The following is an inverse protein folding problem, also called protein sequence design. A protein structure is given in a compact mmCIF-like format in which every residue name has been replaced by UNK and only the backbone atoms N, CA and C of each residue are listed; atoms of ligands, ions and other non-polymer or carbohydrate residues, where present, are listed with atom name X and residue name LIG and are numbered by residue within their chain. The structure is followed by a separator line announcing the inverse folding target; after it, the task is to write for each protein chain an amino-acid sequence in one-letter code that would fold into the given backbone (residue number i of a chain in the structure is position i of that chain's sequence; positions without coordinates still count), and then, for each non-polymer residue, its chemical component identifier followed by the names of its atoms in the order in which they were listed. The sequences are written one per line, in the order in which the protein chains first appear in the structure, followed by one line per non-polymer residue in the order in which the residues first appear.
data_IF_124240149168
#
_entry.id   IF_124240149168
#
_cell.length_a   1.000
_cell.length_b   1.000
_cell.length_c   1.000
_cell.angle_alpha   90.00
_cell.angle_beta   90.00
_cell.angle_gamma   90.00
#
_symmetry.space_group_name_H-M   'P 1'
#
loop_
_entity.id
_entity.type
_entity.pdbx_description
1 polymer ?
#
# COMPACT_ATOMS: atom_id res chain seq x y z
N UNK A 1 3.99 -14.22 2.41
CA UNK A 1 4.80 -15.21 2.30
C UNK A 1 4.90 -16.01 1.10
N UNK A 2 6.04 -16.00 0.13
CA UNK A 2 6.28 -16.97 -0.78
C UNK A 2 6.90 -18.06 -0.46
N UNK A 3 6.32 -19.00 -0.80
CA UNK A 3 6.70 -20.45 -0.60
C UNK A 3 7.95 -20.95 -1.61
N UNK A 4 8.57 -21.41 -1.31
CA UNK A 4 9.71 -22.32 -2.66
C UNK A 4 8.96 -22.93 -3.46
N UNK A 5 9.34 -22.56 -4.13
CA UNK A 5 8.54 -22.95 -5.74
C UNK A 5 7.66 -21.92 -6.46
N UNK A 6 7.30 -21.00 -6.02
CA UNK A 6 6.51 -20.10 -6.29
C UNK A 6 6.72 -19.86 -7.70
N UNK A 7 6.02 -19.04 -8.55
CA UNK A 7 6.34 -18.75 -10.11
C UNK A 7 7.06 -17.33 -9.57
N UNK A 8 7.07 -16.72 -8.72
CA UNK A 8 7.69 -15.29 -8.63
C UNK A 8 9.20 -15.49 -7.78
N UNK A 9 9.67 -16.82 -7.22
CA UNK A 9 10.86 -16.87 -6.57
C UNK A 9 11.92 -17.75 -7.33
N UNK A 10 12.70 -16.85 -8.15
CA UNK A 10 13.65 -17.76 -8.85
C UNK A 10 14.22 -18.42 -8.34
N UNK A 11 14.79 -19.30 -9.20
CA UNK A 11 15.37 -20.53 -9.11
C UNK A 11 16.40 -20.53 -7.76
N UNK A 12 17.15 -18.96 -7.79
CA UNK A 12 18.05 -18.78 -6.35
C UNK A 12 17.31 -18.72 -5.10
N UNK A 13 15.69 -18.59 -5.29
CA UNK A 13 15.15 -18.90 -3.80
C UNK A 13 14.25 -19.86 -3.42
N UNK A 14 15.24 -20.99 -4.00
CA UNK A 14 14.59 -22.24 -3.64
C UNK A 14 14.82 -22.62 -2.21
N UNK A 15 15.52 -21.88 -0.79
CA UNK A 15 15.41 -21.73 0.30
C UNK A 15 14.15 -21.07 0.62
N UNK A 16 13.38 -20.17 -0.03
CA UNK A 16 12.76 -19.37 0.66
C UNK A 16 12.93 -17.95 0.51
N UNK A 17 12.19 -16.49 0.36
CA UNK A 17 12.52 -15.05 0.22
C UNK A 17 13.74 -14.96 1.64
N UNK A 18 14.17 -15.66 2.53
CA UNK A 18 15.05 -15.64 3.75
C UNK A 18 14.21 -15.14 5.28
N UNK A 19 14.09 -14.62 5.67
CA UNK A 19 13.12 -14.19 6.75
C UNK A 19 11.94 -13.71 6.74
N UNK A 20 10.94 -14.10 7.13
CA UNK A 20 9.49 -13.64 7.44
C UNK A 20 9.00 -13.52 8.51
N UNK A 21 8.87 -12.42 9.26
CA UNK A 21 8.13 -11.98 10.42
C UNK A 21 6.82 -11.12 10.27
N UNK A 22 5.55 -11.76 11.03
CA UNK A 22 4.50 -10.53 11.05
C UNK A 22 3.80 -10.86 12.09
N UNK A 23 2.66 -10.33 12.41
CA UNK A 23 1.61 -10.67 13.14
C UNK A 23 0.20 -10.83 12.30
N UNK A 24 -1.18 -11.09 13.12
CA UNK A 24 -2.39 -11.46 12.47
C UNK A 24 -3.20 -10.41 13.15
N UNK A 25 -3.62 -9.33 12.69
CA UNK A 25 -4.90 -8.48 13.18
C UNK A 25 -5.79 -7.83 12.26
N UNK A 26 -6.66 -7.97 12.86
CA UNK A 26 -8.23 -7.69 11.74
C UNK A 26 -8.32 -6.07 11.47
N UNK A 27 -8.01 -5.65 10.16
CA UNK A 27 -7.10 -4.25 10.36
C UNK A 27 -8.48 -3.94 9.35
N UNK A 28 -9.10 -2.95 9.14
CA UNK A 28 -10.14 -2.27 8.07
C UNK A 28 -9.59 -1.82 6.78
N UNK A 29 -10.51 -1.70 5.82
CA UNK A 29 -9.09 -0.93 4.78
C UNK A 29 -10.27 -0.96 3.70
N UNK A 30 -10.23 0.54 3.43
CA UNK A 30 -11.06 1.18 1.86
C UNK A 30 -10.15 0.63 0.99
N UNK A 31 -10.51 0.23 0.23
CA UNK A 31 -10.06 0.50 -1.60
C UNK A 31 -10.56 0.72 -2.09
N UNK A 32 -9.80 1.56 -2.88
CA UNK A 32 -10.72 3.00 -4.18
C UNK A 32 -9.54 2.82 -5.52
N UNK A 33 -10.38 2.55 -6.60
CA UNK A 33 -9.62 2.92 -7.49
C UNK A 33 -10.52 3.36 -8.80
N UNK A 34 -9.71 3.47 -9.87
CA UNK A 34 -10.54 4.43 -11.09
C UNK A 34 -10.89 2.85 -12.00
N UNK A 35 -12.33 2.74 -12.69
CA UNK A 35 -12.54 1.91 -13.42
C UNK A 35 -11.84 2.04 -14.79
N UNK A 36 -10.47 3.07 -14.96
CA UNK A 36 -9.97 2.77 -16.38
C UNK A 36 -8.70 1.28 -15.98
N UNK A 37 -8.46 1.03 -17.27
CA UNK A 37 -7.31 0.48 -17.53
C UNK A 37 -6.04 1.33 -16.98
N UNK A 38 -5.16 1.38 -16.44
CA UNK A 38 -3.86 2.21 -16.29
C UNK A 38 -2.53 1.59 -17.03
N UNK A 39 -2.21 2.47 -16.91
CA UNK A 39 -0.42 1.73 -18.13
C UNK A 39 -0.39 0.31 -17.65
N UNK A 40 -0.10 -0.48 -18.33
CA UNK A 40 0.62 -2.05 -18.29
C UNK A 40 1.47 -2.08 -17.95
N UNK A 41 1.78 -2.70 -16.77
CA UNK A 41 2.70 -3.28 -15.65
C UNK A 41 3.76 -3.26 -16.79
N UNK A 42 4.05 -3.97 -17.74
CA UNK A 42 5.22 -4.25 -19.11
C UNK A 42 5.85 -3.09 -19.12
N UNK A 43 5.47 -1.64 -19.41
CA UNK A 43 5.68 -0.33 -19.56
C UNK A 43 6.50 0.15 -18.30
N UNK A 44 6.35 -0.43 -17.24
CA UNK A 44 7.41 0.00 -16.17
C UNK A 44 8.70 -1.15 -15.81
N UNK A 45 8.11 -2.53 -16.40
CA UNK A 45 8.97 -3.45 -15.50
C UNK A 45 10.21 -3.18 -17.09
N UNK A 46 9.92 -2.86 -18.29
CA UNK A 46 11.15 -2.83 -19.39
C UNK A 46 11.97 -1.10 -19.62
N UNK A 47 11.71 -0.72 -18.32
CA UNK A 47 12.11 0.53 -17.84
C UNK A 47 13.62 0.34 -16.65
N UNK A 48 14.80 -0.09 -17.56
CA UNK A 48 15.75 0.12 -16.61
C UNK A 48 16.01 0.94 -15.94
N UNK A 49 15.81 2.57 -15.55
CA UNK A 49 16.39 3.44 -14.75
C UNK A 49 14.91 3.35 -13.56
N UNK A 50 13.92 2.97 -14.35
CA UNK A 50 12.59 2.81 -12.88
C UNK A 50 13.00 1.48 -11.90
N UNK A 51 13.20 0.38 -13.00
CA UNK A 51 13.84 -0.54 -12.16
C UNK A 51 15.09 -0.61 -11.08
N UNK A 52 15.46 0.41 -11.24
CA UNK A 52 17.03 1.06 -10.55
C UNK A 52 16.69 1.59 -9.06
N UNK A 53 15.30 2.39 -9.60
CA UNK A 53 14.59 3.14 -8.69
C UNK A 53 14.17 2.44 -7.75
N UNK A 54 13.16 1.60 -8.11
CA UNK A 54 12.16 0.96 -7.40
C UNK A 54 13.42 -0.23 -6.24
N UNK A 55 14.33 -0.62 -7.44
CA UNK A 55 14.81 -1.34 -6.30
C UNK A 55 15.56 -0.77 -5.17
N UNK A 56 16.41 0.07 -5.40
CA UNK A 56 16.80 0.95 -4.42
C UNK A 56 15.65 1.52 -3.12
N UNK A 57 14.87 2.15 -3.55
CA UNK A 57 14.07 2.73 -2.69
C UNK A 57 13.21 1.21 -1.94
N UNK A 58 13.08 -0.13 -2.51
CA UNK A 58 13.18 -0.94 -1.56
C UNK A 58 13.81 -1.26 -0.55
N UNK A 59 15.04 -1.57 -0.84
CA UNK A 59 16.16 -1.99 -0.30
C UNK A 59 16.23 -1.07 1.22
N UNK A 60 16.14 0.24 0.26
CA UNK A 60 16.32 1.17 1.64
C UNK A 60 15.18 1.18 2.84
N UNK A 61 14.04 0.83 2.39
CA UNK A 61 12.72 0.72 3.24
C UNK A 61 12.80 -0.73 3.76
N UNK A 62 13.10 -2.11 3.45
CA UNK A 62 13.56 -3.05 3.61
C UNK A 62 14.47 -3.17 4.79
N UNK A 63 15.46 -2.49 4.61
CA UNK A 63 16.85 -1.99 5.65
C UNK A 63 16.20 -1.94 7.17
N UNK A 64 15.38 -0.63 6.87
CA UNK A 64 14.66 0.14 7.96
C UNK A 64 13.72 -0.92 8.83
N UNK A 65 12.93 -1.75 8.15
CA UNK A 65 11.40 -2.65 8.68
C UNK A 65 12.19 -3.72 8.81
N UNK A 66 13.78 -4.45 9.14
CA UNK A 66 14.71 -5.31 9.15
C UNK A 66 14.76 -5.30 10.39
N UNK A 67 14.80 -4.14 11.11
CA UNK A 67 15.14 -4.10 12.58
C UNK A 67 14.50 -4.36 13.61
N UNK A 68 14.40 -5.30 14.69
CA UNK A 68 13.96 -6.14 15.79
C UNK A 68 12.55 -6.58 14.94
N UNK A 69 11.85 -7.11 16.00
CA UNK A 69 10.72 -7.37 16.28
C UNK A 69 9.34 -6.93 15.77
N UNK A 70 8.26 -7.94 14.86
CA UNK A 70 7.23 -7.53 14.16
C UNK A 70 6.31 -7.85 14.61
N UNK A 71 5.40 -6.21 15.90
CA UNK A 71 4.16 -6.57 15.88
C UNK A 71 2.63 -5.44 15.76
N UNK A 72 2.03 -5.33 15.98
CA UNK A 72 1.25 -4.12 15.40
C UNK A 72 1.67 -2.58 15.79
N UNK A 73 2.16 -2.57 16.74
CA UNK A 73 2.64 -1.04 17.43
C UNK A 73 4.06 -0.89 16.36
N UNK A 74 4.05 -1.31 15.35
CA UNK A 74 4.73 -1.34 14.15
C UNK A 74 4.38 -0.85 13.19
N UNK A 75 2.43 -0.62 13.45
CA UNK A 75 2.38 -0.59 11.97
C UNK A 75 2.26 0.70 11.41
N UNK A 76 2.07 1.87 12.04
CA UNK A 76 2.44 3.01 12.00
C UNK A 76 3.48 3.33 10.92
N UNK A 77 5.06 2.66 11.80
CA UNK A 77 6.02 2.40 10.66
C UNK A 77 6.15 2.23 9.55
N UNK A 78 5.24 0.80 9.58
CA UNK A 78 4.96 -0.17 7.35
C UNK A 78 4.44 1.30 7.22
N UNK A 79 3.33 2.13 7.65
CA UNK A 79 2.64 2.98 6.93
C UNK A 79 3.59 3.84 6.30
N UNK A 80 4.21 4.74 6.96
CA UNK A 80 5.73 5.25 6.64
C UNK A 80 6.41 4.97 5.95
N UNK A 81 6.75 3.48 6.06
CA UNK A 81 7.69 3.49 4.86
C UNK A 81 7.08 2.74 3.20
N UNK A 82 5.87 2.54 3.81
CA UNK A 82 4.86 2.29 2.31
C UNK A 82 4.84 3.38 1.67
N UNK A 83 4.62 5.37 2.49
CA UNK A 83 4.59 6.09 1.52
C UNK A 83 5.59 6.38 1.28
N UNK A 84 6.57 6.79 2.39
CA UNK A 84 7.91 6.34 1.53
C UNK A 84 8.58 5.78 0.61
N UNK A 85 8.40 4.78 0.06
CA UNK A 85 8.23 3.52 -1.06
C UNK A 85 7.78 4.49 -2.17
N UNK A 86 6.58 4.38 -2.37
CA UNK A 86 6.01 4.95 -3.38
C UNK A 86 6.54 6.37 -4.04
N UNK A 87 7.20 7.30 -2.80
CA UNK A 87 7.59 8.94 -3.80
C UNK A 87 8.88 8.09 -4.25
N UNK A 88 9.99 7.55 -3.19
CA UNK A 88 11.52 7.41 -3.97
C UNK A 88 11.61 6.36 -4.81
N UNK A 89 10.56 5.66 -4.99
CA UNK A 89 10.55 5.04 -6.69
C UNK A 89 10.06 5.50 -7.99
N UNK A 90 9.99 6.71 -7.41
CA UNK A 90 8.89 7.56 -8.63
C UNK A 90 7.59 6.97 -8.85
N UNK A 91 6.84 5.98 -7.96
CA UNK A 91 5.45 5.48 -8.18
C UNK A 91 4.50 6.84 -8.18
N UNK A 92 4.79 7.73 -7.33
CA UNK A 92 3.50 8.82 -7.08
C UNK A 92 4.14 9.96 -7.66
N UNK A 93 4.89 10.00 -8.77
CA UNK A 93 5.25 10.59 -10.02
C UNK A 93 4.33 10.97 -11.20
N UNK A 94 3.73 9.96 -11.44
CA UNK A 94 2.23 9.98 -12.33
C UNK A 94 1.38 10.69 -11.94
N UNK A 95 0.97 11.93 -12.71
CA UNK A 95 0.07 12.63 -12.44
C UNK A 95 -1.39 11.84 -12.13
N UNK A 96 -1.91 10.54 -12.72
CA UNK A 96 -3.18 10.06 -12.75
C UNK A 96 -2.90 9.71 -10.90
N UNK A 97 -1.66 8.85 -10.34
CA UNK A 97 -1.71 8.62 -9.27
C UNK A 97 -1.33 9.34 -7.97
N UNK A 98 -0.85 10.40 -8.32
CA UNK A 98 -0.92 11.48 -6.92
C UNK A 98 -2.02 12.26 -6.96
N UNK A 99 -3.02 12.66 -7.93
CA UNK A 99 -4.36 12.68 -8.09
C UNK A 99 -5.20 12.01 -7.02
N UNK A 100 -4.93 10.54 -7.48
CA UNK A 100 -6.27 9.91 -6.59
C UNK A 100 -5.69 9.52 -5.31
N UNK A 101 -3.96 9.91 -4.78
CA UNK A 101 -3.87 9.86 -3.28
C UNK A 101 -4.16 11.52 -2.47
N UNK A 102 -3.93 12.43 -3.73
CA UNK A 102 -4.72 13.55 -3.20
C UNK A 102 -6.32 13.90 -3.00
N UNK A 103 -7.34 12.99 -3.62
CA UNK A 103 -8.74 12.82 -3.33
C UNK A 103 -8.67 11.76 -2.54
N UNK A 104 -8.13 10.78 -2.35
CA UNK A 104 -8.03 10.02 -0.63
C UNK A 104 -7.59 10.95 0.73
N UNK A 105 -6.72 11.51 0.45
CA UNK A 105 -6.70 12.67 1.46
C UNK A 105 -7.82 13.71 1.91
N UNK A 106 -7.96 14.35 0.45
CA UNK A 106 -8.66 15.54 0.85
C UNK A 106 -10.36 14.70 1.75
N UNK A 107 -10.77 13.93 1.00
CA UNK A 107 -12.32 12.64 1.00
C UNK A 107 -11.83 12.55 3.25
N UNK A 108 -10.64 11.77 3.38
CA UNK A 108 -10.06 11.83 5.04
C UNK A 108 -10.50 13.08 5.78
N UNK A 109 -9.42 14.18 4.72
CA UNK A 109 -9.99 15.40 5.06
C UNK A 109 -11.71 16.21 5.75
N UNK A 110 -12.10 16.02 4.38
CA UNK A 110 -13.61 16.73 5.00
C UNK A 110 -14.28 15.29 5.99
N UNK A 111 -13.60 14.06 6.25
CA UNK A 111 -14.66 13.07 6.87
C UNK A 111 -14.02 13.22 8.02
N UNK A 112 -13.07 14.07 8.64
CA UNK A 112 -12.75 14.26 9.88
C UNK A 112 -11.28 13.18 10.70
N UNK A 113 -10.92 12.78 9.52
CA UNK A 113 -10.07 11.11 9.67
C UNK A 113 -8.55 11.68 9.29
N UNK A 114 -8.30 13.02 8.84
CA UNK A 114 -6.88 13.10 7.96
C UNK A 114 -5.58 12.99 8.70
N UNK A 115 -5.89 12.78 10.49
CA UNK A 115 -5.17 12.37 11.37
C UNK A 115 -4.75 10.90 11.49
N UNK A 116 -6.00 10.09 11.50
CA UNK A 116 -6.20 8.90 12.09
C UNK A 116 -6.29 8.01 10.99
N UNK A 117 -6.24 7.78 9.98
CA UNK A 117 -6.40 7.17 8.37
C UNK A 117 -4.70 7.88 8.06
N UNK A 118 -4.24 6.67 7.36
CA UNK A 118 -2.98 6.86 5.67
C UNK A 118 -3.95 6.32 4.85
N UNK A 119 -3.21 6.84 3.25
CA UNK A 119 -3.66 6.80 1.91
C UNK A 119 -2.30 6.36 1.25
N UNK A 120 -2.17 5.01 0.85
CA UNK A 120 -1.40 3.74 0.51
C UNK A 120 -1.86 4.14 -1.00
N UNK A 121 -0.82 4.72 -2.06
CA UNK A 121 -0.88 3.59 -3.42
C UNK A 121 -0.69 2.34 -3.72
N UNK A 122 -1.52 1.75 -4.17
CA UNK A 122 -1.40 0.59 -4.47
C UNK A 122 -0.26 0.16 -5.80
N UNK A 123 0.68 -0.49 -5.76
CA UNK A 123 2.01 -0.54 -6.40
C UNK A 123 1.78 0.14 -8.15
N UNK A 124 1.46 -0.69 -8.76
CA UNK A 124 1.52 -0.53 -10.18
C UNK A 124 0.15 0.15 -11.22
N UNK A 125 -1.05 0.20 -10.14
CA UNK A 125 -2.72 -0.07 -10.22
C UNK A 125 -3.06 1.68 -9.98
N UNK A 126 -3.74 2.04 -11.06
CA UNK A 126 -4.35 3.39 -10.12
C UNK A 126 -5.96 2.81 -8.93
N UNK A 127 -5.34 2.78 -7.51
CA UNK A 127 -5.60 2.33 -6.60
C UNK A 127 -5.01 3.09 -5.80
N UNK A 128 -5.69 3.06 -4.58
CA UNK A 128 -5.62 3.56 -3.54
C UNK A 128 -6.28 2.74 -2.06
N UNK A 129 -5.10 2.43 -1.53
CA UNK A 129 -5.65 1.55 0.25
C UNK A 129 -5.68 3.02 1.00
N UNK A 130 -6.76 3.07 1.91
CA UNK A 130 -7.28 3.58 3.20
C UNK A 130 -7.41 3.10 4.23
N UNK A 131 -6.45 3.12 5.42
CA UNK A 131 -6.34 2.32 6.46
C UNK A 131 -6.26 2.95 7.90
N UNK A 132 -6.25 2.71 8.62
CA UNK A 132 -6.02 3.46 10.13
C UNK A 132 -4.80 3.65 9.91
N UNK A 133 -4.44 4.76 10.92
CA UNK A 133 -3.16 4.89 11.63
C UNK A 133 -2.47 4.20 12.39
N UNK A 134 -3.67 4.47 13.63
CA UNK A 134 -3.38 3.88 14.97
C UNK A 134 -4.44 2.54 14.75
N UNK A 135 -3.88 1.34 15.27
CA UNK A 135 -4.66 0.20 15.17
C UNK A 135 -5.28 0.13 16.48
N UNK A 136 -4.55 1.21 17.67
CA UNK A 136 -5.67 1.29 19.32
C UNK A 136 -6.73 1.80 19.15
N UNK A 137 -7.20 2.55 18.43
CA UNK A 137 -8.20 3.34 18.10
C UNK A 137 -9.35 2.81 17.08
N UNK A 138 -10.71 2.88 17.58
CA UNK A 138 -11.55 2.01 16.54
C UNK A 138 -12.14 3.18 15.96
N UNK A 139 -11.84 3.20 14.83
CA UNK A 139 -12.36 4.15 13.99
C UNK A 139 -13.15 3.37 12.83
N UNK A 140 -14.60 4.26 12.04
CA UNK A 140 -15.05 4.04 11.12
C UNK A 140 -14.40 4.47 9.84
N UNK A 141 -14.92 3.93 8.95
CA UNK A 141 -14.28 4.75 7.32
C UNK A 141 -15.36 4.23 6.42
N UNK A 142 -16.91 3.82 6.83
CA UNK A 142 -17.70 3.68 5.98
C UNK A 142 -17.95 5.38 5.89
N UNK A 143 -17.95 6.07 6.38
CA UNK A 143 -18.40 7.15 5.70
C UNK A 143 -17.35 7.77 4.63
N UNK A 144 -16.58 7.33 4.43
CA UNK A 144 -15.45 7.25 3.02
C UNK A 144 -15.86 6.97 1.71
N UNK A 145 -16.80 5.89 2.25
CA UNK A 145 -17.09 5.04 0.87
C UNK A 145 -18.03 5.69 0.11
N UNK A 146 -18.79 6.42 0.30
CA UNK A 146 -19.94 7.62 -0.49
C UNK A 146 -19.35 8.82 -0.90
N UNK A 147 -18.08 9.11 -0.16
CA UNK A 147 -16.98 10.64 -0.29
C UNK A 147 -16.51 10.10 -1.52
N UNK A 148 -15.81 8.80 -1.72
CA UNK A 148 -14.86 8.59 -2.87
C UNK A 148 -15.88 8.03 -3.85
N UNK A 149 -17.20 7.48 -4.12
CA UNK A 149 -17.81 7.00 -5.25
C UNK A 149 -18.24 8.59 -5.46
N UNK A 150 -18.11 9.45 -4.55
CA UNK A 150 -19.46 11.09 -4.99
C UNK A 150 -17.52 11.43 -5.95
N UNK A 151 -16.37 11.08 -6.16
CA UNK A 151 -15.28 11.67 -6.33
C UNK A 151 -15.01 10.56 -8.14
N UNK A 152 -16.35 9.88 -8.49
CA UNK A 152 -16.35 8.91 -9.54
C UNK A 152 -14.93 8.13 -9.08
N UNK A 153 -14.99 6.88 -8.32
CA UNK A 153 -14.15 5.84 -7.84
C UNK A 153 -14.91 4.67 -7.65
N UNK A 154 -14.53 3.33 -8.04
CA UNK A 154 -14.95 2.24 -7.48
C UNK A 154 -14.21 2.15 -6.12
N UNK A 155 -15.36 1.68 -4.98
CA UNK A 155 -14.98 1.67 -3.80
C UNK A 155 -15.42 0.25 -3.16
N UNK A 156 -14.73 -0.05 -2.40
CA UNK A 156 -15.27 -1.05 -1.25
C UNK A 156 -14.15 -0.87 -0.01
N UNK A 157 -14.79 -1.46 0.90
CA UNK A 157 -14.39 -1.65 2.88
C UNK A 157 -14.17 -3.40 2.61
N UNK A 158 -13.18 -3.56 3.09
CA UNK A 158 -12.80 -4.76 3.38
C UNK A 158 -11.74 -4.98 4.53
N UNK A 159 -11.10 -5.98 4.68
CA UNK A 159 -10.81 -6.24 6.16
C UNK A 159 -8.94 -7.45 5.76
N UNK A 160 -7.94 -6.73 6.72
CA UNK A 160 -7.13 -7.98 6.37
C UNK A 160 -6.88 -8.22 7.86
N UNK A 161 -6.77 -9.70 7.34
CA UNK A 161 -6.98 -10.51 8.85
C UNK A 161 -6.46 -11.95 8.79
N UNK A 162 -6.79 -12.81 9.31
CA UNK A 162 -6.90 -14.61 9.43
C UNK A 162 -7.91 -14.61 8.33
N UNK A 163 -7.45 -15.59 7.72
CA UNK A 163 -8.14 -16.05 6.74
C UNK A 163 -9.37 -17.19 7.76
N UNK A 164 -10.52 -16.52 7.22
CA UNK A 164 -11.58 -17.55 8.40
C UNK A 164 -11.83 -18.89 7.93
#
# INVERSE_FOLDING_TARGET
RLSPGSPYSGPDLLTGPGRSEGWTESIPVVLAWRANPGRHTSEYIDDDGWKQSITEAGRKQMEKLSEGSWNSSRWGELLDSAEAFSKQSGLSDDASRSELVDIGKNVSLRAGLKTDTSVLLCMLGESIAIVPRDLSKEISLENLLSELTAEGLDVTLTQLGPLS
#
